data_IF_478283615372
#
_entry.id   IF_478283615372
#
_cell.length_a   1.000
_cell.length_b   1.000
_cell.length_c   1.000
_cell.angle_alpha   90.00
_cell.angle_beta   90.00
_cell.angle_gamma   90.00
#
_symmetry.space_group_name_H-M   'P 1'
#
loop_
_entity.id
_entity.type
_entity.pdbx_description
1 polymer ?
#
# COMPACT_ATOMS: atom_id res chain seq x y z
N UNK A 1 -8.49 13.87 5.25
CA UNK A 1 -8.84 13.83 6.58
C UNK A 1 -6.89 13.49 7.51
N UNK A 2 -6.73 14.22 8.81
CA UNK A 2 -5.54 13.22 9.66
C UNK A 2 -6.21 12.61 10.31
N UNK A 3 -5.54 11.80 10.85
CA UNK A 3 -5.27 10.66 11.85
C UNK A 3 -4.15 10.66 13.02
N UNK A 4 -4.41 11.11 13.91
CA UNK A 4 -2.95 11.65 14.82
C UNK A 4 -1.77 10.52 15.08
N UNK A 5 -3.39 8.99 15.45
CA UNK A 5 -2.64 7.67 15.72
C UNK A 5 -2.44 6.77 15.15
N UNK A 6 -4.00 5.81 15.63
CA UNK A 6 -3.72 4.64 15.16
C UNK A 6 -5.07 4.47 14.54
N UNK A 7 -4.96 3.77 13.31
CA UNK A 7 -6.30 3.48 12.42
C UNK A 7 -6.35 1.42 12.21
N UNK A 8 -7.24 1.80 12.94
CA UNK A 8 -7.53 -0.34 12.80
C UNK A 8 -8.84 -0.26 12.52
N UNK A 9 -8.62 -1.24 10.94
CA UNK A 9 -9.86 -1.87 10.36
C UNK A 9 -10.41 -3.16 10.82
N UNK A 10 -11.37 -3.72 11.05
CA UNK A 10 -11.87 -5.20 11.09
C UNK A 10 -12.76 -5.11 10.09
N UNK A 11 -12.62 -5.57 8.88
CA UNK A 11 -13.69 -5.27 8.04
C UNK A 11 -13.30 -4.67 6.38
N UNK A 12 -13.74 -4.64 5.53
CA UNK A 12 -13.69 -3.88 4.18
C UNK A 12 -13.67 -2.58 4.38
N UNK A 13 -12.43 -1.89 3.98
CA UNK A 13 -12.39 -0.17 3.77
C UNK A 13 -12.45 0.23 2.12
N UNK A 14 -13.38 1.00 1.49
CA UNK A 14 -13.61 1.58 0.44
C UNK A 14 -13.16 2.79 0.51
N UNK A 15 -12.64 3.89 -0.01
CA UNK A 15 -12.55 4.77 0.04
C UNK A 15 -12.47 5.14 -1.61
N UNK A 16 -12.98 6.75 -2.23
CA UNK A 16 -13.03 7.27 -3.18
C UNK A 16 -12.48 8.61 -3.43
N UNK A 17 -11.78 9.48 -3.91
CA UNK A 17 -12.04 10.62 -4.19
C UNK A 17 -11.68 11.45 -2.67
N UNK A 18 -10.48 10.71 -2.14
CA UNK A 18 -10.00 11.40 -1.00
C UNK A 18 -8.61 11.86 -0.51
N UNK A 19 -7.99 12.35 0.15
CA UNK A 19 -6.77 13.22 0.68
C UNK A 19 -6.63 12.12 2.22
N UNK A 20 -5.92 11.40 2.70
CA UNK A 20 -5.69 10.78 4.03
C UNK A 20 -4.45 10.83 4.71
N UNK A 21 -4.06 11.52 5.72
CA UNK A 21 -2.73 11.49 6.41
C UNK A 21 -3.29 11.14 7.82
N UNK A 22 -2.53 10.28 7.82
CA UNK A 22 -2.06 8.68 9.35
C UNK A 22 -0.75 9.30 10.06
N UNK A 23 -0.79 9.68 11.38
CA UNK A 23 0.67 9.97 11.83
C UNK A 23 1.61 8.41 12.20
N UNK A 24 0.82 7.71 12.77
CA UNK A 24 1.40 6.28 13.30
C UNK A 24 1.45 4.89 12.44
N UNK A 25 -0.14 4.46 12.05
CA UNK A 25 -0.32 2.92 12.19
C UNK A 25 -1.55 2.92 11.79
N UNK A 26 -1.52 1.86 10.75
CA UNK A 26 -2.70 1.23 10.06
C UNK A 26 -2.74 -0.11 10.06
N UNK A 27 -3.77 -0.82 10.91
CA UNK A 27 -3.97 -2.09 10.69
C UNK A 27 -5.18 -2.68 9.81
N UNK A 28 -4.73 -3.31 9.37
CA UNK A 28 -6.32 -3.97 8.22
C UNK A 28 -6.25 -5.23 8.56
N UNK A 29 -7.30 -5.82 8.72
CA UNK A 29 -7.60 -7.09 8.87
C UNK A 29 -8.79 -7.76 8.06
N UNK A 30 -9.00 -6.84 6.73
CA UNK A 30 -10.34 -7.01 5.85
C UNK A 30 -9.92 -6.29 4.26
N UNK A 31 -10.31 -6.38 3.35
CA UNK A 31 -9.79 -6.15 2.15
C UNK A 31 -10.11 -4.76 2.07
N UNK A 32 -9.11 -3.74 1.50
CA UNK A 32 -9.14 -2.49 1.35
C UNK A 32 -8.91 -2.48 -0.26
N UNK A 33 -10.22 -1.24 -0.82
CA UNK A 33 -9.98 -0.77 -2.05
C UNK A 33 -10.10 0.21 -2.18
N UNK A 34 -9.17 1.45 -3.01
CA UNK A 34 -9.14 2.61 -2.84
C UNK A 34 -9.00 3.24 -4.34
N UNK A 35 -9.14 4.15 -4.55
CA UNK A 35 -10.17 4.57 -6.32
C UNK A 35 -9.68 6.01 -6.22
N UNK A 36 -8.65 6.55 -6.90
CA UNK A 36 -8.43 8.05 -7.17
C UNK A 36 -8.29 8.30 -5.65
N UNK A 37 -7.68 8.14 -4.30
CA UNK A 37 -6.76 8.79 -3.36
C UNK A 37 -5.64 9.01 -3.33
N UNK A 38 -5.19 9.68 -2.22
CA UNK A 38 -3.60 10.23 -2.22
C UNK A 38 -3.53 9.91 -0.37
N UNK A 39 -2.85 8.84 -0.33
CA UNK A 39 -2.52 8.12 1.18
C UNK A 39 -1.14 8.48 1.60
N UNK A 40 -1.01 9.44 2.85
CA UNK A 40 0.17 9.80 3.46
C UNK A 40 0.32 8.87 5.24
N UNK A 41 1.36 7.86 5.31
CA UNK A 41 1.02 6.94 6.28
C UNK A 41 3.06 7.34 6.74
N UNK A 42 2.97 8.31 8.60
CA UNK A 42 4.32 8.28 8.80
C UNK A 42 5.11 7.04 9.43
N UNK A 43 4.71 6.20 9.52
CA UNK A 43 5.31 5.14 10.20
C UNK A 43 4.98 3.61 9.58
N UNK A 44 3.84 3.09 9.94
CA UNK A 44 3.60 1.61 9.55
C UNK A 44 1.91 1.47 8.68
N UNK A 45 2.87 0.22 8.10
CA UNK A 45 1.23 -0.33 7.51
C UNK A 45 1.29 -1.73 7.72
N UNK A 46 0.22 -2.57 7.85
CA UNK A 46 0.37 -3.73 8.14
C UNK A 46 -1.24 -4.08 7.83
N UNK A 47 -1.45 -5.20 6.21
CA UNK A 47 -2.55 -5.49 5.67
C UNK A 47 -2.61 -6.67 5.74
N UNK A 48 -3.43 -7.82 6.53
CA UNK A 48 -2.91 -9.07 6.42
C UNK A 48 -4.25 -9.87 5.33
N UNK A 49 -4.45 -8.82 4.27
CA UNK A 49 -5.74 -9.10 3.22
C UNK A 49 -5.55 -8.81 2.03
N UNK A 50 -6.60 -8.76 1.21
CA UNK A 50 -6.32 -7.92 -0.20
C UNK A 50 -6.43 -6.99 -0.08
N UNK A 51 -5.30 -6.11 -0.71
CA UNK A 51 -5.59 -4.44 -1.45
C UNK A 51 -5.94 -4.30 -3.21
N UNK A 52 -6.50 -3.68 -3.37
CA UNK A 52 -6.81 -3.25 -4.70
C UNK A 52 -6.88 -2.14 -4.92
N UNK A 53 -5.93 -1.55 -5.41
CA UNK A 53 -5.42 0.14 -5.67
C UNK A 53 -6.07 0.64 -7.02
N UNK A 54 -6.83 1.84 -7.27
CA UNK A 54 -6.52 2.44 -8.64
C UNK A 54 -6.75 3.63 -8.70
N UNK A 55 -5.71 4.55 -9.58
CA UNK A 55 -5.22 5.77 -9.82
C UNK A 55 -4.78 6.44 -8.10
N UNK A 56 -4.10 5.58 -7.39
CA UNK A 56 -3.44 6.13 -6.02
C UNK A 56 -2.27 6.19 -5.67
N UNK A 57 -1.88 7.23 -5.31
CA UNK A 57 -0.27 7.86 -4.61
C UNK A 57 -0.71 7.65 -3.12
N UNK A 58 0.34 6.87 -2.72
CA UNK A 58 0.74 5.99 -1.53
C UNK A 58 1.88 6.51 -1.14
N UNK A 59 2.26 7.37 0.01
CA UNK A 59 3.51 7.85 0.20
C UNK A 59 3.76 7.06 2.26
N UNK A 60 4.48 6.06 2.54
CA UNK A 60 5.27 5.57 3.53
C UNK A 60 6.20 5.26 4.08
N UNK A 61 6.38 6.42 5.28
CA UNK A 61 7.62 6.42 5.58
C UNK A 61 8.85 5.39 6.41
N UNK A 62 8.24 4.41 6.56
CA UNK A 62 9.00 3.03 7.75
C UNK A 62 8.55 1.95 6.40
N UNK A 63 7.29 1.42 6.84
CA UNK A 63 7.86 0.17 6.67
C UNK A 63 6.28 -0.25 6.15
N UNK A 64 5.89 -1.66 5.24
CA UNK A 64 5.34 -2.08 4.63
C UNK A 64 4.95 -3.38 4.77
N UNK A 65 3.90 -4.01 5.55
CA UNK A 65 3.80 -5.34 5.40
C UNK A 65 2.36 -6.30 4.77
N UNK A 66 2.71 -6.74 3.73
CA UNK A 66 1.09 -7.59 3.13
C UNK A 66 1.10 -8.53 3.32
N UNK A 67 0.71 -9.26 3.42
CA UNK A 67 0.29 -10.68 3.61
C UNK A 67 -0.68 -11.95 2.57
N UNK A 68 -1.28 -11.24 1.74
CA UNK A 68 -2.08 -11.72 0.72
C UNK A 68 -2.02 -11.16 -0.70
N UNK A 69 -2.91 -10.41 -1.33
CA UNK A 69 -3.06 -10.42 -2.62
C UNK A 69 -3.12 -8.81 -2.80
N UNK A 70 -2.37 -8.43 -3.47
CA UNK A 70 -2.03 -6.92 -3.96
C UNK A 70 -2.54 -7.12 -5.76
N UNK A 71 -3.32 -5.77 -5.89
CA UNK A 71 -3.47 -5.78 -7.28
C UNK A 71 -4.06 -3.84 -7.13
N UNK A 72 -2.65 -3.33 -8.41
CA UNK A 72 -2.70 -1.96 -8.23
C UNK A 72 -2.08 -1.75 -9.98
N UNK A 73 -3.45 -0.82 -9.80
CA UNK A 73 -3.48 -0.16 -11.33
C UNK A 73 -3.21 1.22 -11.03
N UNK A 74 -2.14 2.06 -12.31
CA UNK A 74 -2.19 3.23 -12.20
C UNK A 74 -1.98 4.02 -11.06
N UNK A 75 -0.47 3.40 -10.06
CA UNK A 75 -0.41 3.82 -8.94
C UNK A 75 0.82 4.21 -8.48
N UNK A 76 1.45 5.04 -7.99
CA UNK A 76 2.33 5.49 -7.60
C UNK A 76 2.69 5.19 -5.90
N UNK A 77 3.91 4.30 -5.75
CA UNK A 77 3.89 3.63 -4.06
C UNK A 77 5.34 4.12 -3.84
N UNK A 78 5.52 5.16 -2.33
CA UNK A 78 6.93 5.63 -2.22
C UNK A 78 6.98 5.10 -0.68
N UNK A 79 8.18 4.34 -0.50
CA UNK A 79 8.49 3.48 0.85
C UNK A 79 10.14 3.86 1.13
N UNK A 80 9.92 4.90 2.48
CA UNK A 80 11.53 5.12 2.75
C UNK A 80 12.18 4.00 3.61
N UNK A 81 11.34 2.95 3.76
CA UNK A 81 12.37 2.07 4.79
C UNK A 81 12.39 0.28 3.81
N UNK A 82 11.04 -0.18 4.25
CA UNK A 82 11.03 -1.66 4.57
C UNK A 82 9.78 -1.70 3.55
N UNK A 83 9.35 -3.05 2.40
CA UNK A 83 8.41 -3.84 2.09
C UNK A 83 8.54 -5.20 1.86
N UNK A 84 8.00 -5.32 3.24
CA UNK A 84 7.42 -6.98 2.78
C UNK A 84 5.95 -7.19 2.56
N UNK A 85 5.97 -8.10 1.32
CA UNK A 85 4.77 -8.70 0.81
C UNK A 85 5.12 -10.25 0.78
N UNK A 86 3.81 -10.89 1.27
CA UNK A 86 3.53 -12.51 0.98
C UNK A 86 2.88 -12.75 0.09
N UNK A 87 2.37 -13.22 -0.83
CA UNK A 87 1.26 -13.58 -1.85
C UNK A 87 1.44 -13.45 -3.09
N UNK A 88 -0.04 -13.04 -3.87
CA UNK A 88 -0.06 -12.62 -5.09
C UNK A 88 0.16 -11.16 -5.15
N UNK A 89 0.93 -10.65 -6.62
CA UNK A 89 1.25 -9.29 -6.89
C UNK A 89 0.56 -9.51 -8.37
N UNK A 90 -0.28 -8.30 -8.70
CA UNK A 90 -0.82 -7.98 -9.87
C UNK A 90 -0.12 -6.17 -10.13
N UNK A 91 0.84 -5.83 -11.22
CA UNK A 91 0.73 -4.88 -10.90
C UNK A 91 0.37 -4.58 -12.71
N UNK A 92 -0.31 -3.27 -12.80
CA UNK A 92 -0.19 -2.66 -14.22
C UNK A 92 -0.22 -1.12 -13.85
N UNK A 93 1.10 -0.36 -15.20
CA UNK A 93 1.42 1.01 -15.02
C UNK A 93 1.58 1.57 -13.59
N UNK A 94 2.85 1.01 -12.58
CA UNK A 94 2.78 1.29 -11.16
C UNK A 94 4.47 1.62 -11.50
N UNK A 95 4.76 2.57 -10.76
CA UNK A 95 5.88 3.10 -10.30
C UNK A 95 5.96 2.97 -8.23
N UNK A 96 7.00 2.10 -8.16
CA UNK A 96 7.59 1.97 -7.08
C UNK A 96 8.84 2.19 -6.53
N UNK A 97 9.24 3.25 -5.62
CA UNK A 97 10.07 3.60 -5.04
C UNK A 97 10.15 3.40 -3.50
N UNK A 98 11.71 2.39 -3.24
CA UNK A 98 11.99 2.14 -2.35
C UNK A 98 13.13 1.99 -1.49
N UNK A 99 13.43 2.81 -0.84
CA UNK A 99 14.76 3.46 -0.66
C UNK A 99 15.74 2.47 0.19
N UNK A 100 15.50 1.22 0.84
CA UNK A 100 16.12 0.24 1.43
C UNK A 100 15.75 -1.08 1.37
N UNK A 101 14.84 -1.96 1.15
CA UNK A 101 14.70 -3.39 0.81
C UNK A 101 13.19 -3.34 0.79
N UNK A 102 13.35 -4.43 -0.28
CA UNK A 102 12.15 -5.18 -0.85
C UNK A 102 12.02 -6.79 -0.36
N UNK A 103 11.40 -7.21 -0.04
CA UNK A 103 11.06 -8.54 0.37
C UNK A 103 9.84 -8.85 -0.40
N UNK A 104 9.91 -10.12 -1.41
CA UNK A 104 8.53 -10.30 -1.97
C UNK A 104 8.66 -12.17 -1.73
N UNK A 105 7.66 -12.51 -0.99
CA UNK A 105 7.36 -14.25 -1.17
C UNK A 105 6.41 -14.35 -1.62
N UNK A 106 6.14 -14.66 -2.55
CA UNK A 106 4.94 -15.17 -3.88
C UNK A 106 5.06 -15.22 -5.31
N UNK A 107 3.56 -14.75 -5.97
CA UNK A 107 3.82 -14.42 -7.10
C UNK A 107 3.65 -13.40 -7.54
N UNK A 108 4.54 -12.62 -8.81
CA UNK A 108 4.74 -10.99 -8.96
C UNK A 108 4.26 -11.21 -10.59
N UNK A 109 3.27 -10.27 -11.37
CA UNK A 109 2.39 -10.36 -12.31
C UNK A 109 2.71 -8.91 -13.02
N UNK A 110 3.86 -8.49 -13.78
CA UNK A 110 3.94 -6.90 -13.70
C UNK A 110 3.70 -6.86 -14.96
N UNK A 111 2.66 -5.33 -15.60
CA UNK A 111 2.86 -4.66 -16.72
C UNK A 111 3.60 -3.40 -16.50
N UNK A 112 3.74 -3.02 -17.43
CA UNK A 112 4.51 -1.62 -17.40
C UNK A 112 4.66 -1.26 -15.95
N UNK A 113 6.04 -1.74 -14.84
CA UNK A 113 6.46 -1.18 -13.83
C UNK A 113 7.81 -1.12 -13.80
N UNK A 114 7.74 0.49 -13.10
CA UNK A 114 9.05 1.03 -12.96
C UNK A 114 9.26 0.61 -11.23
N UNK A 115 10.71 0.08 -10.81
CA UNK A 115 10.89 -0.05 -9.50
C UNK A 115 11.95 0.53 -9.38
N UNK A 116 12.46 1.39 -8.52
CA UNK A 116 13.86 2.20 -8.16
C UNK A 116 14.06 1.57 -6.67
N UNK A 117 15.39 1.54 -6.02
CA UNK A 117 15.30 1.13 -5.03
C UNK A 117 16.36 2.38 -4.55
#
# INVERSE_FOLDING_TARGET
VTIASLVVVSGSVELSEVVVTIASLVVVSGSVELSEVVVTIASLVVVSSSVELSEVVVTIASLVVVSESVELSEVVVTIASLVVVSGSVELSEVVVTIASLVVVSGSVEPSEVVVTI
#
